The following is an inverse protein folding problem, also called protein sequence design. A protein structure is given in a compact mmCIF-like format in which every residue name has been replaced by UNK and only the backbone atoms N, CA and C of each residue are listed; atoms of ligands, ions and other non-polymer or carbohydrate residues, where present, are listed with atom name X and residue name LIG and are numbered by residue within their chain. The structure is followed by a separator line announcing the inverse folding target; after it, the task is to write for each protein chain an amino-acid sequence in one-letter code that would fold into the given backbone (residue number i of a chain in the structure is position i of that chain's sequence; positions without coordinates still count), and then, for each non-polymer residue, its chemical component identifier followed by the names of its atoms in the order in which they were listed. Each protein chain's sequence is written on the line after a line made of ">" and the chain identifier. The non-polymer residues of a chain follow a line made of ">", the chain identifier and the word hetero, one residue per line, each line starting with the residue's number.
data_IF_402875528772
#
_entry.id   IF_402875528772
#
_cell.length_a   1.000
_cell.length_b   1.000
_cell.length_c   1.000
_cell.angle_alpha   90.00
_cell.angle_beta   90.00
_cell.angle_gamma   90.00
#
_symmetry.space_group_name_H-M   'P 1'
#
loop_
_entity.id
_entity.type
_entity.pdbx_description
1 polymer ?
#
# COMPACT_ATOMS: atom_id res chain seq x y z
N UNK A 1 -9.03 22.95 13.55
CA UNK A 1 -8.99 21.45 13.06
C UNK A 1 -10.54 21.73 12.62
N UNK A 2 -11.12 21.39 11.72
CA UNK A 2 -12.24 21.34 11.52
C UNK A 2 -13.17 19.64 11.69
N UNK A 3 -14.59 19.68 12.71
CA UNK A 3 -14.72 18.51 13.27
C UNK A 3 -15.45 17.29 11.98
N UNK A 4 -14.79 17.24 10.95
CA UNK A 4 -15.16 16.99 9.58
C UNK A 4 -15.07 14.63 10.03
N UNK A 5 -15.19 14.33 11.38
CA UNK A 5 -15.03 12.50 11.28
C UNK A 5 -16.01 12.28 12.92
N UNK A 6 -16.96 13.16 13.01
CA UNK A 6 -17.99 12.55 14.41
C UNK A 6 -18.59 11.77 13.54
N UNK A 7 -18.20 10.59 13.28
CA UNK A 7 -19.43 8.89 13.04
C UNK A 7 -19.43 8.50 14.74
N UNK A 8 -20.35 8.32 15.15
CA UNK A 8 -20.87 7.76 16.16
C UNK A 8 -20.67 5.95 16.27
N UNK A 9 -20.25 5.32 17.41
CA UNK A 9 -20.30 4.20 17.53
C UNK A 9 -21.51 3.19 17.12
N UNK A 10 -22.63 4.29 17.57
CA UNK A 10 -23.79 4.25 17.06
C UNK A 10 -24.06 3.62 15.96
N UNK A 11 -23.52 4.93 14.49
CA UNK A 11 -24.08 4.92 13.33
C UNK A 11 -23.35 3.71 12.95
N UNK A 12 -22.21 3.41 13.23
CA UNK A 12 -20.82 2.17 12.99
C UNK A 12 -21.92 0.67 12.92
N UNK A 13 -22.45 0.89 13.84
CA UNK A 13 -23.10 -0.44 14.39
C UNK A 13 -24.26 -0.71 13.51
N UNK A 14 -25.33 0.44 12.88
CA UNK A 14 -26.58 0.65 12.10
C UNK A 14 -26.06 0.18 10.68
N UNK A 15 -24.71 0.80 10.33
CA UNK A 15 -24.11 0.08 8.45
C UNK A 15 -23.95 -0.94 9.29
N UNK A 16 -23.49 -2.17 9.98
CA UNK A 16 -23.21 -3.07 10.18
C UNK A 16 -24.63 -4.28 9.95
N UNK A 17 -25.69 -3.66 10.93
CA UNK A 17 -26.71 -3.96 11.17
C UNK A 17 -27.74 -4.43 10.12
N UNK A 18 -27.65 -2.70 8.79
CA UNK A 18 -27.76 -3.00 7.09
C UNK A 18 -27.17 -3.68 6.65
N UNK A 19 -25.72 -4.12 6.92
CA UNK A 19 -25.23 -4.94 5.86
C UNK A 19 -25.48 -6.64 6.42
N UNK A 20 -25.82 -6.79 7.65
CA UNK A 20 -26.47 -7.98 7.89
C UNK A 20 -27.69 -8.23 7.27
N UNK A 21 -28.55 -7.26 7.13
CA UNK A 21 -30.11 -7.19 6.57
C UNK A 21 -29.76 -7.88 5.12
N UNK A 22 -28.84 -7.10 4.10
CA UNK A 22 -29.09 -6.68 2.71
C UNK A 22 -27.66 -6.94 2.03
N UNK A 23 -27.30 -7.91 2.24
CA UNK A 23 -26.08 -8.64 1.49
C UNK A 23 -26.46 -9.60 1.41
N UNK A 24 -25.98 -10.39 0.67
CA UNK A 24 -26.16 -11.65 -0.10
C UNK A 24 -26.22 -12.75 0.66
N UNK A 25 -27.51 -13.87 0.88
CA UNK A 25 -27.45 -14.68 1.94
C UNK A 25 -26.76 -15.57 0.89
N UNK A 26 -26.46 -16.45 1.91
CA UNK A 26 -25.86 -17.88 1.78
C UNK A 26 -25.59 -18.89 2.47
N UNK A 27 -25.99 -20.31 2.28
CA UNK A 27 -26.12 -21.17 3.61
C UNK A 27 -24.75 -21.86 3.99
N UNK A 28 -23.81 -21.37 2.96
CA UNK A 28 -22.31 -21.61 3.27
C UNK A 28 -21.45 -20.43 4.47
N UNK A 29 -21.12 -20.61 5.19
CA UNK A 29 -20.86 -19.44 6.40
C UNK A 29 -19.86 -18.66 6.00
N UNK A 30 -18.47 -19.78 5.38
CA UNK A 30 -17.84 -18.65 4.86
C UNK A 30 -17.82 -17.73 3.68
N UNK A 31 -18.44 -18.18 2.68
CA UNK A 31 -19.23 -17.08 1.70
C UNK A 31 -20.33 -16.29 2.11
N UNK A 32 -20.92 -16.52 3.11
CA UNK A 32 -21.71 -15.62 3.77
C UNK A 32 -21.01 -14.12 4.71
N UNK A 33 -20.23 -14.43 5.29
CA UNK A 33 -19.15 -13.72 6.19
C UNK A 33 -18.66 -12.61 4.86
N UNK A 34 -18.01 -13.48 3.73
CA UNK A 34 -17.49 -12.73 2.66
C UNK A 34 -18.74 -11.38 1.98
N UNK A 35 -19.91 -11.92 1.75
CA UNK A 35 -20.75 -11.11 0.96
C UNK A 35 -21.11 -10.30 2.24
N UNK A 36 -21.19 -10.35 3.19
CA UNK A 36 -21.92 -9.10 4.43
C UNK A 36 -20.40 -8.34 4.12
N UNK A 37 -19.02 -8.86 4.24
CA UNK A 37 -17.27 -7.81 4.48
C UNK A 37 -17.38 -7.13 3.08
N UNK A 38 -18.04 -7.62 1.71
CA UNK A 38 -18.24 -6.81 1.12
C UNK A 38 -19.44 -5.47 0.82
N UNK A 39 -20.46 -6.21 1.39
CA UNK A 39 -21.23 -5.42 1.37
C UNK A 39 -21.24 -3.90 2.18
N UNK A 40 -20.69 -4.41 3.86
CA UNK A 40 -20.32 -3.55 4.42
C UNK A 40 -19.10 -2.77 4.13
N UNK A 41 -17.75 -2.94 3.42
CA UNK A 41 -17.02 -2.21 2.82
C UNK A 41 -17.77 -1.31 1.68
N UNK A 42 -18.22 -1.27 1.38
CA UNK A 42 -18.97 -0.17 0.00
C UNK A 42 -19.81 0.68 1.03
N UNK A 43 -20.51 0.09 1.70
CA UNK A 43 -21.33 0.87 2.24
C UNK A 43 -20.70 2.34 3.44
N UNK A 44 -19.79 1.81 3.93
CA UNK A 44 -18.42 2.40 4.68
C UNK A 44 -18.10 3.66 3.09
N UNK A 45 -17.44 2.79 2.60
CA UNK A 45 -16.47 3.95 1.74
C UNK A 45 -18.01 4.77 0.97
N UNK A 46 -19.13 4.44 0.39
CA UNK A 46 -19.71 5.43 0.08
C UNK A 46 -20.04 6.53 0.90
N UNK A 47 -20.71 5.85 2.57
CA UNK A 47 -21.24 6.77 3.64
C UNK A 47 -19.91 7.47 4.01
N UNK A 48 -18.78 6.87 3.85
CA UNK A 48 -17.59 8.03 4.15
C UNK A 48 -16.84 9.33 3.43
N UNK A 49 -17.83 9.26 2.29
CA UNK A 49 -17.93 9.93 1.53
C UNK A 49 -17.35 11.45 1.66
N UNK A 50 -15.95 11.81 2.06
CA UNK A 50 -15.42 13.43 2.77
C UNK A 50 -15.61 14.24 1.50
N UNK A 51 -16.08 15.52 1.55
CA UNK A 51 -16.16 16.51 0.16
C UNK A 51 -15.37 16.45 -0.40
N UNK A 52 -13.88 16.58 0.29
CA UNK A 52 -12.59 15.92 -0.40
C UNK A 52 -12.38 15.26 -1.13
N UNK A 53 -12.28 15.36 -2.63
CA UNK A 53 -11.50 14.25 -3.48
C UNK A 53 -10.26 14.11 -2.91
N UNK A 54 -9.15 14.98 -2.55
CA UNK A 54 -8.58 14.25 -2.17
C UNK A 54 -7.81 13.71 -1.30
N UNK A 55 -8.56 13.29 -0.59
CA UNK A 55 -8.37 12.32 1.24
C UNK A 55 -9.00 11.17 0.23
N UNK A 56 -9.67 10.75 -0.39
CA UNK A 56 -10.87 10.00 -0.97
C UNK A 56 -9.61 8.38 -1.58
N UNK A 57 -8.68 8.96 -2.06
CA UNK A 57 -7.25 8.05 -2.04
C UNK A 57 -6.99 7.15 -0.70
N UNK A 58 -6.57 8.49 -0.25
CA UNK A 58 -6.44 8.04 1.69
C UNK A 58 -6.98 7.01 2.13
N UNK A 59 -8.30 7.34 2.34
CA UNK A 59 -9.65 6.32 2.79
C UNK A 59 -9.42 5.35 2.21
N UNK A 60 -9.52 5.00 0.99
CA UNK A 60 -9.70 4.29 -0.05
C UNK A 60 -8.82 2.89 0.38
N UNK A 61 -7.04 3.80 0.87
CA UNK A 61 -6.20 2.74 0.71
C UNK A 61 -6.06 2.32 2.47
N UNK A 62 -6.46 3.07 3.08
CA UNK A 62 -6.67 2.75 4.65
C UNK A 62 -7.82 1.73 4.96
N UNK A 63 -8.56 1.78 4.22
CA UNK A 63 -9.85 0.61 4.33
C UNK A 63 -9.43 -0.88 3.89
N UNK A 64 -8.56 -0.76 2.81
CA UNK A 64 -7.96 -1.51 1.97
C UNK A 64 -7.00 -2.32 3.18
N UNK A 65 -6.38 -1.65 3.36
CA UNK A 65 -5.34 -2.23 4.15
C UNK A 65 -5.63 -2.20 5.69
N UNK A 66 -6.94 -2.17 5.97
CA UNK A 66 -7.86 -2.25 7.71
C UNK A 66 -8.48 -3.94 7.22
N UNK A 67 -8.86 -3.78 6.23
CA UNK A 67 -9.57 -5.27 5.87
C UNK A 67 -8.49 -6.36 5.32
N UNK A 68 -7.09 -5.92 4.64
CA UNK A 68 -6.30 -7.06 4.47
C UNK A 68 -5.17 -7.12 5.79
N UNK A 69 -5.36 -6.33 6.84
CA UNK A 69 -4.59 -6.59 8.42
C UNK A 69 -5.58 -7.71 9.08
N UNK A 70 -6.62 -7.13 8.79
CA UNK A 70 -7.80 -8.43 9.81
C UNK A 70 -7.61 -9.63 9.36
N UNK A 71 -7.27 -9.80 7.98
CA UNK A 71 -6.91 -11.04 7.33
C UNK A 71 -5.77 -11.78 7.51
N UNK A 72 -4.74 -11.30 8.35
CA UNK A 72 -3.49 -11.55 8.11
C UNK A 72 -2.81 -11.70 6.67
N UNK A 73 -3.23 -10.15 6.00
CA UNK A 73 -3.01 -10.46 4.48
C UNK A 73 -1.74 -9.72 4.36
N UNK A 74 -0.91 -8.90 5.52
CA UNK A 74 -0.20 -7.88 5.53
C UNK A 74 1.34 -7.95 6.06
N UNK A 75 2.73 -8.00 5.50
CA UNK A 75 3.80 -7.75 6.41
C UNK A 75 3.73 -6.86 7.19
N UNK A 76 4.09 -7.11 7.94
CA UNK A 76 4.19 -5.94 9.33
C UNK A 76 5.54 -5.23 9.13
N UNK A 77 6.50 -5.70 8.49
CA UNK A 77 7.69 -5.49 8.13
C UNK A 77 7.57 -4.24 6.77
N UNK A 78 7.28 -4.60 5.67
CA UNK A 78 6.36 -3.79 4.40
C UNK A 78 6.00 -2.69 4.95
N UNK A 79 4.91 -3.29 5.67
CA UNK A 79 3.73 -2.11 5.82
C UNK A 79 4.56 -1.03 6.98
N UNK A 80 5.17 -1.41 7.48
CA UNK A 80 5.99 -0.56 8.63
C UNK A 80 7.12 0.52 7.74
N UNK A 81 7.86 -0.04 6.91
CA UNK A 81 8.58 0.56 6.21
C UNK A 81 8.15 1.41 5.06
N UNK A 82 6.65 0.87 4.49
CA UNK A 82 6.11 2.08 3.83
C UNK A 82 5.48 3.46 4.49
N UNK A 83 5.00 3.27 5.61
CA UNK A 83 4.56 4.46 6.31
C UNK A 83 5.78 5.46 6.90
N UNK A 84 6.60 4.73 7.88
CA UNK A 84 7.65 5.35 8.25
C UNK A 84 9.30 6.14 7.42
N UNK A 85 9.23 4.92 6.41
CA UNK A 85 10.55 4.82 5.83
C UNK A 85 11.86 4.67 6.86
N UNK A 86 13.36 4.25 6.71
CA UNK A 86 13.74 3.96 7.49
C UNK A 86 15.07 4.80 7.67
N UNK A 87 15.11 5.75 8.25
CA UNK A 87 16.00 6.97 8.30
C UNK A 87 17.81 6.15 8.51
N UNK A 88 18.54 5.78 7.76
CA UNK A 88 19.36 5.14 7.69
C UNK A 88 20.45 6.25 7.66
N UNK A 89 21.14 5.92 9.52
CA UNK A 89 22.40 7.08 9.87
C UNK A 89 23.14 7.04 8.43
N UNK A 90 23.83 5.66 8.31
CA UNK A 90 25.05 5.40 7.48
C UNK A 90 24.63 4.50 6.53
N UNK A 91 24.82 4.31 5.32
CA UNK A 91 24.65 3.33 4.17
C UNK A 91 26.05 3.10 4.12
N UNK A 92 26.41 1.64 3.98
CA UNK A 92 27.72 1.03 3.63
C UNK A 92 27.97 0.90 2.59
N UNK A 93 26.80 0.93 1.21
CA UNK A 93 26.85 0.43 -0.03
C UNK A 93 26.97 2.18 -1.43
N UNK A 94 27.98 2.23 -1.70
CA UNK A 94 28.12 3.03 -2.31
C UNK A 94 27.03 3.55 -3.61
N UNK A 95 26.51 4.91 -3.88
CA UNK A 95 25.61 5.30 -4.71
C UNK A 95 26.07 5.01 -6.07
N UNK A 96 25.49 4.23 -6.92
CA UNK A 96 26.29 3.68 -7.99
C UNK A 96 25.70 5.00 -9.27
N UNK A 97 24.20 5.53 -9.31
CA UNK A 97 24.74 6.94 -9.80
C UNK A 97 24.10 8.22 -9.05
N UNK A 98 24.89 8.93 -8.50
CA UNK A 98 24.90 10.38 -7.82
C UNK A 98 24.33 11.31 -8.79
N UNK A 99 24.48 11.16 -10.13
CA UNK A 99 23.65 12.45 -10.94
C UNK A 99 22.32 12.49 -10.77
N UNK A 100 21.17 11.30 -10.79
CA UNK A 100 20.18 10.74 -10.79
C UNK A 100 19.39 10.34 -9.45
N UNK A 101 20.10 9.63 -8.71
CA UNK A 101 19.88 8.78 -7.54
C UNK A 101 20.36 9.69 -6.76
N UNK A 102 19.51 10.22 -5.41
CA UNK A 102 20.22 10.96 -4.13
C UNK A 102 20.71 10.66 -3.29
N UNK A 103 21.03 10.35 -2.03
CA UNK A 103 21.72 9.12 -1.33
C UNK A 103 21.08 8.60 -0.56
N UNK A 104 19.67 10.03 -0.36
CA UNK A 104 18.55 9.27 0.69
C UNK A 104 18.09 8.30 -0.48
N UNK A 105 17.66 8.70 -1.53
CA UNK A 105 16.71 7.48 -2.00
C UNK A 105 17.24 6.03 -2.21
N UNK A 106 18.39 6.47 -2.63
CA UNK A 106 19.97 5.02 -2.81
C UNK A 106 19.67 4.32 -1.42
N UNK A 107 19.81 4.92 0.02
CA UNK A 107 19.91 4.58 1.37
C UNK A 107 18.53 3.78 1.11
N UNK A 108 17.30 3.88 1.15
CA UNK A 108 15.84 3.34 0.96
C UNK A 108 16.06 2.02 0.35
N UNK A 109 16.49 2.14 -1.16
CA UNK A 109 16.94 0.83 -1.33
C UNK A 109 17.78 -0.07 -1.39
N UNK A 110 18.67 0.19 -0.65
CA UNK A 110 19.66 -0.64 0.00
C UNK A 110 18.76 -1.30 1.25
N UNK A 111 17.79 -0.38 2.05
CA UNK A 111 17.36 -1.01 3.64
C UNK A 111 15.91 -1.70 3.10
N UNK A 112 15.43 -1.43 1.88
CA UNK A 112 14.26 -2.25 0.95
C UNK A 112 14.67 -3.30 0.56
N UNK A 113 15.64 -3.89 0.69
CA UNK A 113 16.69 -5.12 0.24
C UNK A 113 16.58 -6.29 1.20
N UNK A 114 16.57 -5.50 2.38
CA UNK A 114 16.72 -6.33 3.54
C UNK A 114 14.86 -7.12 3.82
N UNK A 115 14.05 -6.29 2.75
CA UNK A 115 12.59 -6.58 3.25
C UNK A 115 12.29 -8.51 2.63
N UNK A 116 11.72 -9.35 2.82
CA UNK A 116 11.70 -10.63 2.41
C UNK A 116 11.33 -10.69 0.85
N UNK A 117 10.55 -10.10 0.35
CA UNK A 117 10.38 -10.19 -0.96
C UNK A 117 11.08 -9.13 -1.57
N UNK A 118 12.33 -8.65 -0.96
CA UNK A 118 13.07 -7.44 -1.57
C UNK A 118 13.94 -7.54 -2.21
N UNK A 119 14.61 -8.87 -1.66
CA UNK A 119 16.10 -9.47 -1.27
C UNK A 119 16.60 -9.19 -2.72
N UNK A 120 17.87 -8.55 -2.73
CA UNK A 120 18.30 -8.35 -4.26
C UNK A 120 17.99 -7.42 -5.10
N UNK A 121 17.34 -6.12 -4.71
CA UNK A 121 16.95 -5.31 -5.54
C UNK A 121 17.85 -4.14 -5.61
N UNK A 122 19.21 -4.33 -4.34
CA UNK A 122 20.46 -3.78 -4.08
C UNK A 122 21.42 -3.76 -5.36
N UNK A 123 21.68 -4.85 -5.62
CA UNK A 123 22.32 -5.76 -6.51
C UNK A 123 21.77 -5.45 -7.52
N UNK A 124 20.60 -5.46 -8.05
CA UNK A 124 19.72 -5.39 -9.53
C UNK A 124 19.80 -3.91 -10.07
N UNK A 125 19.61 -2.92 -8.95
CA UNK A 125 19.61 -1.20 -8.74
C UNK A 125 21.06 -1.11 -9.64
N UNK A 126 22.35 -1.32 -9.05
CA UNK A 126 23.61 -1.25 -9.51
C UNK A 126 23.62 -2.00 -10.89
N UNK A 127 23.06 -3.05 -11.17
CA UNK A 127 23.46 -3.77 -12.50
C UNK A 127 22.69 -3.15 -13.54
N UNK A 128 22.04 -2.42 -13.73
CA UNK A 128 20.50 -1.91 -14.64
C UNK A 128 19.91 -0.72 -14.24
N UNK A 129 21.33 0.43 -14.01
CA UNK A 129 21.27 1.95 -13.37
C UNK A 129 20.26 2.58 -14.41
N UNK A 130 20.49 2.43 -15.77
CA UNK A 130 19.92 2.70 -17.12
C UNK A 130 18.44 2.78 -17.10
N UNK A 131 17.92 1.79 -17.04
CA UNK A 131 17.00 1.06 -16.97
C UNK A 131 15.93 1.76 -15.83
N UNK A 132 16.39 1.75 -14.76
CA UNK A 132 15.94 2.18 -13.15
C UNK A 132 15.83 3.51 -13.36
N UNK A 133 16.94 4.73 -13.92
CA UNK A 133 16.95 5.76 -14.00
C UNK A 133 15.51 6.14 -15.12
N UNK A 134 15.47 5.24 -15.88
CA UNK A 134 14.08 5.78 -17.05
C UNK A 134 13.12 5.80 -16.00
N UNK A 135 12.50 4.35 -15.26
CA UNK A 135 11.66 4.75 -14.63
C UNK A 135 11.32 6.13 -13.33
N UNK A 136 12.26 6.09 -13.27
CA UNK A 136 12.57 7.23 -12.06
C UNK A 136 12.35 8.92 -12.80
N UNK A 137 12.73 8.94 -13.82
CA UNK A 137 12.15 9.67 -15.08
C UNK A 137 11.05 10.26 -15.13
N UNK A 138 10.18 9.08 -15.22
CA UNK A 138 9.18 8.89 -15.96
C UNK A 138 7.66 10.24 -15.33
N UNK A 139 6.72 10.34 -15.77
CA UNK A 139 5.56 11.13 -15.56
C UNK A 139 4.96 10.38 -14.86
N UNK A 140 5.09 8.86 -14.80
CA UNK A 140 4.52 7.63 -14.39
C UNK A 140 4.78 6.59 -13.62
N UNK A 141 5.61 6.77 -12.97
CA UNK A 141 6.67 5.66 -12.79
C UNK A 141 5.47 4.21 -12.27
N UNK A 142 4.19 4.34 -11.73
CA UNK A 142 3.74 3.47 -11.06
C UNK A 142 3.22 2.18 -12.48
N UNK A 143 2.59 3.41 -13.62
CA UNK A 143 2.58 2.80 -14.93
C UNK A 143 3.43 1.80 -15.62
N UNK A 144 4.91 2.04 -15.38
CA UNK A 144 6.16 1.82 -15.91
C UNK A 144 6.08 0.13 -15.66
N UNK A 145 6.41 -0.83 -16.52
CA UNK A 145 7.66 -2.29 -16.17
C UNK A 145 8.82 -1.59 -16.06
N UNK A 146 8.80 -2.39 -14.71
CA UNK A 146 9.80 -2.65 -14.14
C UNK A 146 10.58 -3.57 -14.72
N UNK A 147 12.62 -3.44 -14.67
CA UNK A 147 12.78 -4.76 -15.25
C UNK A 147 13.45 -6.04 -14.50
N UNK A 148 12.91 -6.96 -15.53
CA UNK A 148 13.46 -8.28 -15.11
C UNK A 148 12.10 -8.86 -14.10
N UNK A 149 12.75 -9.50 -12.93
CA UNK A 149 11.83 -9.92 -11.78
C UNK A 149 11.32 -9.11 -11.15
N UNK A 150 11.91 -7.68 -11.16
CA UNK A 150 10.59 -6.89 -10.49
C UNK A 150 9.64 -6.84 -10.89
N UNK A 151 9.01 -6.93 -12.45
CA UNK A 151 7.92 -6.80 -13.18
C UNK A 151 7.03 -7.43 -11.86
N UNK A 152 7.33 -8.58 -11.92
CA UNK A 152 6.58 -9.87 -10.85
C UNK A 152 5.55 -9.38 -9.61
N UNK A 153 6.55 -8.42 -9.06
CA UNK A 153 6.33 -7.81 -8.00
C UNK A 153 4.66 -6.82 -7.69
N UNK A 154 3.96 -6.94 -6.69
CA UNK A 154 2.57 -7.12 -6.68
C UNK A 154 2.67 -6.02 -4.95
N UNK A 155 1.25 -5.56 -5.16
CA UNK A 155 0.53 -5.08 -3.44
C UNK A 155 1.95 -4.22 -3.42
N UNK A 156 1.85 -4.40 -1.75
CA UNK A 156 2.48 -3.49 -1.14
C UNK A 156 3.90 -3.35 -1.63
N UNK A 157 4.58 -4.37 -1.66
CA UNK A 157 6.08 -4.81 -2.66
C UNK A 157 6.70 -3.65 -3.33
N UNK A 158 5.37 -3.73 -4.80
CA UNK A 158 5.49 -2.72 -5.63
C UNK A 158 5.61 -1.40 -4.97
N UNK A 159 4.77 -0.94 -4.19
CA UNK A 159 4.63 0.66 -3.76
C UNK A 159 5.52 0.75 -3.30
N UNK A 160 6.83 -0.04 -2.50
CA UNK A 160 7.90 -0.20 -1.59
C UNK A 160 8.70 0.57 -2.58
N UNK A 161 8.71 0.26 -4.27
CA UNK A 161 9.56 -0.12 -4.86
C UNK A 161 9.41 1.54 -5.57
N UNK A 162 8.36 1.85 -5.83
CA UNK A 162 7.68 3.42 -6.41
C UNK A 162 7.71 4.51 -5.45
#
# INVERSE_FOLDING_TARGET
>A
MEPVYQYSLIWFINCYVQSLANSRKSDVLEERIDFIIEHFTISIYNDCRSPFEKVKLLFSFLLAMGIMKGRDKIDAEVWCFLLTGEVVLKNPDANPDPEWLSDKSWAEIVHSSGLKHLHGLLHHVESNVVEWKMIYGSAKPHEEEFPGEWNLVTGLDRMVIL
#
